data_IF_288343862218
#
_entry.id   IF_288343862218
#
_cell.length_a   1.000
_cell.length_b   1.000
_cell.length_c   1.000
_cell.angle_alpha   90.00
_cell.angle_beta   90.00
_cell.angle_gamma   90.00
#
_symmetry.space_group_name_H-M   'P 1'
#
loop_
_entity.id
_entity.type
_entity.pdbx_description
1 polymer ?
#
# COMPACT_ATOMS: atom_id res chain seq x y z
N UNK A 1 19.24 -5.92 38.61
CA UNK A 1 17.78 -5.39 38.94
C UNK A 1 16.98 -5.59 37.73
N UNK A 2 15.72 -6.40 37.41
CA UNK A 2 14.94 -6.13 36.41
C UNK A 2 13.84 -4.99 36.76
N UNK A 3 13.81 -3.66 36.27
CA UNK A 3 13.21 -2.68 36.72
C UNK A 3 11.38 -3.05 36.15
N UNK A 4 10.69 -2.96 36.98
CA UNK A 4 9.54 -3.70 36.52
C UNK A 4 9.10 -2.70 35.50
N UNK A 5 8.46 -3.72 34.51
CA UNK A 5 7.57 -2.62 33.11
C UNK A 5 5.81 -2.20 33.84
N UNK A 6 6.67 -0.91 32.88
CA UNK A 6 5.17 -0.95 32.92
C UNK A 6 4.35 -1.44 31.57
N UNK A 7 3.55 -1.80 31.85
CA UNK A 7 2.32 -2.74 31.08
C UNK A 7 2.42 -1.72 29.50
N UNK A 8 2.37 -2.52 28.15
CA UNK A 8 2.28 -2.02 27.21
C UNK A 8 0.94 -1.45 26.99
N UNK A 9 0.05 -2.25 27.78
CA UNK A 9 -1.56 -1.54 27.65
C UNK A 9 -1.93 -0.13 28.09
N UNK A 10 -0.76 0.18 28.92
CA UNK A 10 -1.41 1.71 29.66
C UNK A 10 -0.41 2.74 28.71
N UNK A 11 -0.90 3.07 28.00
CA UNK A 11 -0.03 3.95 26.98
C UNK A 11 -1.40 5.39 26.36
N UNK A 12 -1.38 6.73 26.06
CA UNK A 12 -2.30 7.61 25.52
C UNK A 12 -2.83 6.75 24.28
N UNK A 13 -1.96 6.22 23.66
CA UNK A 13 -2.24 5.77 21.96
C UNK A 13 -3.31 4.19 22.60
N UNK A 14 -2.57 4.05 23.50
CA UNK A 14 -3.43 2.28 23.70
C UNK A 14 -5.13 2.74 23.93
N UNK A 15 -5.10 3.45 25.03
CA UNK A 15 -6.35 4.51 25.63
C UNK A 15 -7.24 4.92 24.18
N UNK A 16 -6.61 5.80 23.21
CA UNK A 16 -6.98 6.38 22.38
C UNK A 16 -7.64 5.05 21.65
N UNK A 17 -7.51 4.25 20.95
CA UNK A 17 -7.61 2.74 20.36
C UNK A 17 -8.72 2.41 21.03
N UNK A 18 -8.63 1.85 22.11
CA UNK A 18 -10.07 1.44 22.88
C UNK A 18 -11.15 2.48 23.20
N UNK A 19 -10.69 3.90 22.95
CA UNK A 19 -11.82 4.27 22.83
C UNK A 19 -12.32 4.40 21.10
N UNK A 20 -11.85 4.61 20.74
CA UNK A 20 -12.23 4.66 19.44
C UNK A 20 -13.38 3.01 18.44
N UNK A 21 -12.73 2.45 19.11
CA UNK A 21 -12.82 0.72 19.28
C UNK A 21 -14.81 0.64 20.10
N UNK A 22 -14.83 1.49 21.21
CA UNK A 22 -15.93 1.12 22.12
C UNK A 22 -17.06 2.48 21.37
N UNK A 23 -16.68 3.49 20.87
CA UNK A 23 -17.46 4.61 20.11
C UNK A 23 -18.38 3.75 18.75
N UNK A 24 -18.00 2.64 18.04
CA UNK A 24 -18.13 2.05 17.08
C UNK A 24 -18.41 2.75 15.67
N UNK A 25 -19.62 2.67 14.89
CA UNK A 25 -19.17 3.87 13.71
C UNK A 25 -20.35 4.74 14.25
N UNK A 26 -20.74 4.80 15.12
CA UNK A 26 -22.06 6.05 15.31
C UNK A 26 -21.54 7.55 16.04
N UNK A 27 -21.73 8.66 15.41
CA UNK A 27 -20.93 9.96 15.01
C UNK A 27 -20.16 10.45 15.09
N UNK A 28 -19.10 9.37 14.54
CA UNK A 28 -17.79 9.50 13.86
C UNK A 28 -18.04 9.99 12.43
N UNK A 29 -17.30 11.45 11.74
CA UNK A 29 -17.47 11.42 10.23
C UNK A 29 -16.98 9.86 9.75
N UNK A 30 -17.63 9.37 8.76
CA UNK A 30 -17.32 8.15 7.95
C UNK A 30 -15.48 8.72 7.14
N UNK A 31 -14.77 8.26 8.41
CA UNK A 31 -13.19 8.21 7.92
C UNK A 31 -13.10 7.03 7.41
N UNK A 32 -13.61 5.99 6.79
CA UNK A 32 -13.39 4.61 6.65
C UNK A 32 -14.09 4.47 5.22
N UNK A 33 -14.95 4.89 4.71
CA UNK A 33 -15.27 4.90 3.16
C UNK A 33 -14.63 5.77 2.42
N UNK A 34 -13.92 5.81 1.43
CA UNK A 34 -13.39 6.73 0.48
C UNK A 34 -14.52 6.94 -0.33
N UNK A 35 -14.32 8.07 -0.49
CA UNK A 35 -16.10 9.12 -1.00
C UNK A 35 -16.35 8.44 -2.36
N UNK A 36 -16.71 7.89 -3.12
CA UNK A 36 -17.72 7.46 -4.30
C UNK A 36 -18.82 8.86 -4.78
N UNK A 37 -17.80 9.69 -5.77
CA UNK A 37 -18.23 10.48 -5.84
C UNK A 37 -19.05 10.64 -7.21
N UNK A 38 -18.96 9.39 -7.65
CA UNK A 38 -19.35 9.11 -9.31
C UNK A 38 -19.92 7.21 -8.82
N UNK A 39 -20.80 7.01 -9.65
CA UNK A 39 -21.34 5.81 -9.45
C UNK A 39 -20.16 4.39 -10.38
N UNK A 40 -19.86 3.52 -9.47
CA UNK A 40 -19.21 2.43 -9.85
C UNK A 40 -19.60 1.99 -11.06
N UNK A 41 -19.18 1.86 -12.60
CA UNK A 41 -19.60 1.22 -13.93
C UNK A 41 -18.68 0.11 -13.58
N UNK A 42 -19.30 -0.93 -14.35
CA UNK A 42 -18.15 -2.03 -14.89
C UNK A 42 -18.85 -2.83 -15.99
N UNK A 43 -18.52 -4.15 -16.34
CA UNK A 43 -18.27 -5.02 -17.76
C UNK A 43 -18.35 -6.18 -17.04
N UNK A 44 -19.69 -7.14 -16.94
CA UNK A 44 -20.23 -8.53 -16.99
C UNK A 44 -18.82 -9.63 -17.67
N UNK A 45 -18.53 -10.02 -17.16
CA UNK A 45 -17.23 -10.58 -17.74
C UNK A 45 -17.41 -11.60 -18.44
N UNK A 46 -18.66 -12.29 -18.84
CA UNK A 46 -19.29 -13.00 -19.95
C UNK A 46 -18.97 -11.47 -21.08
N UNK A 47 -19.57 -10.34 -21.09
CA UNK A 47 -19.40 -9.25 -21.89
C UNK A 47 -18.26 -9.22 -22.55
N UNK A 48 -17.15 -9.06 -21.22
CA UNK A 48 -16.35 -8.61 -21.46
C UNK A 48 -15.53 -9.78 -22.50
N UNK A 49 -15.42 -11.27 -22.31
CA UNK A 49 -14.94 -12.27 -23.26
C UNK A 49 -15.69 -12.19 -24.47
N UNK A 50 -16.68 -11.56 -24.77
CA UNK A 50 -16.99 -11.41 -26.26
C UNK A 50 -16.42 -10.01 -26.81
N UNK A 51 -16.07 -9.19 -26.22
CA UNK A 51 -15.21 -7.86 -26.33
C UNK A 51 -14.48 -8.00 -27.57
N UNK A 52 -14.65 -7.01 -29.06
CA UNK A 52 -13.41 -7.47 -29.82
C UNK A 52 -12.68 -6.10 -29.85
N UNK A 53 -13.36 -5.35 -29.14
CA UNK A 53 -12.59 -3.68 -29.34
C UNK A 53 -12.85 -2.97 -27.89
N UNK A 54 -11.69 -2.22 -27.63
CA UNK A 54 -12.20 -1.58 -26.58
C UNK A 54 -12.84 0.00 -26.27
N UNK A 55 -13.93 -0.13 -26.64
CA UNK A 55 -15.02 0.74 -26.86
C UNK A 55 -15.27 2.34 -25.32
N UNK A 56 -15.15 3.32 -25.46
CA UNK A 56 -15.52 4.12 -24.36
C UNK A 56 -16.62 4.02 -23.61
N UNK A 57 -16.50 4.67 -22.44
CA UNK A 57 -17.60 4.37 -21.42
C UNK A 57 -18.97 4.91 -21.80
N UNK A 58 -18.96 5.94 -22.79
CA UNK A 58 -20.58 6.42 -23.36
C UNK A 58 -20.85 5.44 -24.50
N UNK A 59 -19.86 5.10 -24.94
CA UNK A 59 -20.46 3.81 -26.22
C UNK A 59 -20.58 2.67 -25.93
N UNK A 60 -20.06 1.74 -24.77
CA UNK A 60 -20.68 0.66 -24.13
C UNK A 60 -21.94 0.92 -23.10
N UNK A 61 -22.10 2.28 -22.51
CA UNK A 61 -23.05 2.68 -21.75
C UNK A 61 -24.30 2.76 -22.92
N UNK A 62 -24.47 3.08 -24.26
CA UNK A 62 -25.20 3.23 -24.98
C UNK A 62 -25.69 1.55 -25.79
N UNK A 63 -24.74 0.94 -25.43
CA UNK A 63 -24.85 -0.37 -26.15
C UNK A 63 -25.41 -1.53 -24.73
N UNK A 64 -25.48 -0.79 -23.78
CA UNK A 64 -25.93 -1.22 -22.35
C UNK A 64 -25.32 -2.53 -21.87
N UNK A 65 -23.87 -2.34 -22.72
CA UNK A 65 -22.52 -3.42 -22.08
C UNK A 65 -22.67 -3.04 -20.49
N UNK A 66 -21.83 -1.39 -20.60
CA UNK A 66 -21.74 -0.94 -18.95
C UNK A 66 -23.07 -1.13 -18.18
N UNK A 67 -22.58 -1.39 -17.07
CA UNK A 67 -23.71 -1.22 -16.06
C UNK A 67 -23.43 -1.16 -14.50
N UNK A 68 -24.45 -0.02 -14.12
CA UNK A 68 -23.76 0.23 -12.68
C UNK A 68 -23.65 -0.78 -11.58
N UNK A 69 -22.77 -1.35 -10.81
CA UNK A 69 -22.37 -1.89 -9.99
C UNK A 69 -22.66 -1.74 -8.68
N UNK A 70 -23.08 -3.02 -8.23
CA UNK A 70 -23.63 -3.23 -6.47
C UNK A 70 -23.41 -4.27 -6.11
N UNK A 71 -23.14 -4.38 -4.99
CA UNK A 71 -22.37 -5.57 -3.89
C UNK A 71 -23.15 -6.63 -4.09
N UNK A 72 -24.84 -6.98 -4.31
CA UNK A 72 -25.74 -7.71 -4.54
C UNK A 72 -25.49 -8.32 -5.66
N UNK A 73 -24.82 -7.98 -6.55
CA UNK A 73 -24.59 -8.56 -8.08
C UNK A 73 -23.50 -9.39 -8.38
N UNK A 74 -22.74 -9.44 -7.25
CA UNK A 74 -21.47 -10.37 -7.42
C UNK A 74 -20.20 -9.66 -6.53
N UNK A 75 -18.74 -10.26 -7.65
CA UNK A 75 -17.88 -9.91 -7.10
C UNK A 75 -17.47 -8.85 -8.37
N UNK A 76 -16.45 -7.66 -7.94
CA UNK A 76 -15.89 -7.21 -8.41
C UNK A 76 -14.06 -6.96 -8.83
N UNK A 77 -13.77 -6.33 -9.58
CA UNK A 77 -12.20 -6.76 -10.23
C UNK A 77 -11.84 -5.42 -10.76
N UNK A 78 -11.02 -4.99 -9.92
CA UNK A 78 -10.30 -3.96 -10.12
C UNK A 78 -9.02 -4.32 -11.43
N UNK A 79 -8.94 -3.50 -12.22
CA UNK A 79 -8.30 -3.43 -13.91
C UNK A 79 -7.29 -2.59 -13.52
N UNK A 80 -5.75 -2.82 -12.89
CA UNK A 80 -5.08 -1.72 -13.24
C UNK A 80 -4.25 -1.86 -14.39
N UNK A 81 -3.87 -0.80 -15.31
CA UNK A 81 -3.65 -0.93 -16.73
C UNK A 81 -2.62 0.09 -16.50
N UNK A 82 -1.50 -0.22 -18.29
CA UNK A 82 -1.03 1.13 -18.58
C UNK A 82 -1.77 1.33 -19.63
N UNK A 83 -1.80 2.94 -20.32
CA UNK A 83 -1.61 3.26 -21.52
C UNK A 83 -0.83 2.96 -22.76
N UNK A 84 -1.12 1.88 -23.49
CA UNK A 84 -0.19 1.91 -24.59
C UNK A 84 -0.24 3.16 -25.79
N UNK A 85 -1.38 3.54 -25.82
CA UNK A 85 -1.74 4.97 -27.23
C UNK A 85 -1.46 6.52 -26.37
N UNK A 86 -1.70 7.26 -26.93
CA UNK A 86 -1.61 8.89 -26.41
C UNK A 86 -3.45 8.68 -26.36
N UNK A 87 -4.24 8.70 -27.21
CA UNK A 87 -5.50 8.45 -27.26
C UNK A 87 -6.54 7.34 -26.73
N UNK A 88 -5.65 6.53 -26.43
CA UNK A 88 -6.27 5.06 -27.01
C UNK A 88 -5.46 4.03 -25.67
N UNK A 89 -6.23 3.74 -24.71
CA UNK A 89 -5.17 2.87 -23.54
C UNK A 89 -4.94 1.50 -24.34
N UNK A 90 -5.63 1.10 -25.68
CA UNK A 90 -4.87 0.09 -25.99
C UNK A 90 -5.95 -0.41 -27.08
N UNK A 91 -5.41 0.43 -28.18
CA UNK A 91 -5.70 0.82 -29.70
C UNK A 91 -6.00 -0.68 -30.49
N UNK A 92 -4.85 -1.25 -30.55
CA UNK A 92 -4.97 -2.85 -31.19
C UNK A 92 -5.52 -4.01 -29.98
N UNK A 93 -6.35 -3.65 -29.27
CA UNK A 93 -7.01 -4.71 -27.99
C UNK A 93 -5.78 -5.64 -27.32
N UNK A 94 -4.86 -5.33 -27.92
CA UNK A 94 -3.63 -6.85 -27.37
C UNK A 94 -4.11 -6.93 -25.85
N UNK A 95 -4.30 -5.82 -24.85
CA UNK A 95 -4.08 -5.53 -23.34
C UNK A 95 -5.14 -6.48 -23.10
N UNK A 96 -6.46 -6.16 -23.30
CA UNK A 96 -7.66 -6.91 -23.37
C UNK A 96 -7.74 -8.18 -23.70
N UNK A 97 -6.99 -8.73 -24.74
CA UNK A 97 -6.48 -10.04 -25.31
C UNK A 97 -6.21 -10.69 -24.57
N UNK A 98 -5.04 -10.25 -24.20
CA UNK A 98 -4.72 -10.80 -22.45
C UNK A 98 -5.18 -11.10 -21.51
N UNK A 99 -6.22 -9.58 -21.19
CA UNK A 99 -6.84 -10.17 -20.13
C UNK A 99 -7.95 -11.39 -20.27
N UNK A 100 -8.11 -11.30 -21.12
CA UNK A 100 -9.81 -12.34 -21.80
C UNK A 100 -9.11 -13.88 -21.67
N UNK A 101 -7.76 -13.84 -22.04
CA UNK A 101 -7.55 -15.23 -21.68
C UNK A 101 -6.90 -15.63 -20.53
N UNK A 102 -5.99 -14.60 -19.78
CA UNK A 102 -6.16 -14.89 -18.48
C UNK A 102 -7.27 -15.24 -17.61
N UNK A 103 -8.44 -14.42 -18.17
CA UNK A 103 -9.85 -14.96 -17.35
C UNK A 103 -10.29 -16.27 -17.86
N UNK A 104 -10.15 -16.49 -19.24
CA UNK A 104 -10.83 -17.72 -19.45
C UNK A 104 -9.68 -19.17 -18.62
N UNK A 105 -8.41 -18.41 -18.25
CA UNK A 105 -7.73 -19.83 -17.69
C UNK A 105 -8.03 -19.88 -16.15
N UNK A 106 -8.38 -18.93 -15.54
CA UNK A 106 -8.34 -18.24 -14.35
C UNK A 106 -9.69 -18.87 -13.73
N UNK A 107 -10.89 -19.29 -14.98
CA UNK A 107 -12.18 -19.56 -14.60
C UNK A 107 -12.49 -21.08 -14.73
N UNK A 108 -11.34 -21.40 -15.90
CA UNK A 108 -11.70 -22.75 -16.53
C UNK A 108 -10.29 -24.13 -16.32
N UNK A 109 -9.55 -23.39 -16.12
CA UNK A 109 -8.58 -24.09 -16.00
C UNK A 109 -7.21 -24.43 -14.51
N UNK A 110 -7.34 -23.47 -13.67
CA UNK A 110 -6.45 -22.72 -12.65
C UNK A 110 -7.13 -23.33 -11.31
N UNK A 111 -6.24 -24.17 -10.23
CA UNK A 111 -6.91 -24.33 -9.11
C UNK A 111 -6.77 -23.17 -8.36
N UNK A 112 -5.24 -22.73 -8.39
CA UNK A 112 -4.72 -21.96 -7.34
C UNK A 112 -3.98 -20.39 -8.51
N UNK A 113 -3.72 -19.51 -7.66
CA UNK A 113 -2.62 -18.47 -8.86
C UNK A 113 -1.11 -18.75 -7.74
N UNK A 114 -0.36 -19.01 -8.26
CA UNK A 114 1.09 -19.15 -7.37
C UNK A 114 1.41 -17.57 -7.02
N UNK A 115 2.53 -17.30 -5.63
CA UNK A 115 2.60 -16.82 -5.27
C UNK A 115 3.96 -15.67 -6.34
N UNK A 116 4.12 -14.68 -5.83
CA UNK A 116 5.67 -14.44 -6.45
C UNK A 116 6.86 -14.87 -5.76
N UNK A 117 8.00 -14.63 -6.14
CA UNK A 117 8.93 -14.91 -5.94
C UNK A 117 9.80 -14.25 -4.12
N UNK A 118 8.83 -13.03 -4.01
CA UNK A 118 9.40 -12.74 -2.62
C UNK A 118 8.49 -12.45 -1.68
N UNK A 119 7.16 -12.78 -1.94
CA UNK A 119 6.28 -12.93 -1.10
C UNK A 119 6.14 -14.17 -0.66
N UNK A 120 6.71 -15.32 -1.27
CA UNK A 120 7.06 -16.71 -1.45
C UNK A 120 7.94 -16.92 -0.01
N UNK A 121 9.39 -15.98 -0.16
CA UNK A 121 10.29 -16.64 0.66
C UNK A 121 9.78 -15.40 1.53
N UNK A 122 9.46 -14.16 2.12
CA UNK A 122 9.45 -13.15 2.92
C UNK A 122 8.24 -13.31 3.70
N UNK A 123 7.35 -13.98 3.29
CA UNK A 123 5.96 -14.93 3.95
C UNK A 123 5.83 -15.71 4.02
N UNK A 124 6.08 -16.58 4.66
CA UNK A 124 5.72 -18.23 4.70
C UNK A 124 4.26 -18.19 4.44
N UNK A 125 3.72 -18.04 5.89
CA UNK A 125 2.34 -17.57 6.27
C UNK A 125 1.25 -17.39 4.81
N UNK A 126 1.28 -16.85 3.91
CA UNK A 126 0.96 -16.45 2.68
C UNK A 126 0.13 -17.51 1.94
N UNK A 127 -0.98 -17.30 1.50
CA UNK A 127 -1.56 -18.58 1.15
C UNK A 127 -1.67 -17.99 -0.55
N UNK A 128 -1.68 -18.82 -1.79
CA UNK A 128 -2.17 -18.92 -2.93
C UNK A 128 -3.64 -18.43 -2.92
N UNK A 129 -4.15 -17.25 -3.79
CA UNK A 129 -5.21 -16.91 -4.40
C UNK A 129 -6.07 -18.47 -4.82
N UNK A 130 -6.92 -19.27 -3.44
CA UNK A 130 -7.76 -20.52 -4.35
C UNK A 130 -8.83 -20.00 -5.51
N UNK A 131 -8.73 -20.26 -6.60
CA UNK A 131 -10.06 -19.90 -7.73
C UNK A 131 -11.39 -20.05 -7.05
N UNK A 132 -11.36 -21.50 -6.49
CA UNK A 132 -12.97 -21.48 -5.79
C UNK A 132 -14.09 -19.77 -5.67
N UNK A 133 -13.10 -18.99 -4.80
CA UNK A 133 -13.10 -17.65 -4.25
C UNK A 133 -13.52 -17.06 -5.33
N UNK A 134 -12.80 -16.97 -6.91
CA UNK A 134 -12.83 -16.10 -8.07
C UNK A 134 -14.04 -16.76 -8.67
N UNK A 135 -14.46 -17.78 -8.14
CA UNK A 135 -16.14 -18.61 -8.92
C UNK A 135 -17.13 -18.36 -8.09
N UNK A 136 -16.78 -18.10 -6.80
CA UNK A 136 -17.90 -18.15 -6.03
C UNK A 136 -19.02 -17.15 -6.45
N UNK A 137 -19.14 -16.17 -7.51
CA UNK A 137 -20.09 -15.37 -7.87
C UNK A 137 -19.71 -14.69 -8.93
N UNK A 138 -21.01 -14.31 -9.68
CA UNK A 138 -20.63 -13.61 -11.34
C UNK A 138 -19.52 -12.38 -11.14
N UNK A 139 -18.70 -12.19 -11.96
CA UNK A 139 -17.54 -11.29 -12.00
C UNK A 139 -17.80 -10.38 -12.87
N UNK A 140 -17.56 -8.84 -12.11
CA UNK A 140 -17.80 -7.22 -12.73
C UNK A 140 -16.39 -6.96 -13.12
N UNK A 141 -15.93 -6.43 -14.11
CA UNK A 141 -14.58 -5.72 -14.54
C UNK A 141 -14.86 -4.52 -14.95
N UNK A 142 -13.92 -4.02 -13.55
CA UNK A 142 -13.74 -2.34 -13.66
C UNK A 142 -12.47 -2.17 -14.63
N UNK A 143 -12.25 -1.12 -15.33
CA UNK A 143 -11.34 -0.70 -16.29
C UNK A 143 -11.64 0.73 -16.51
N UNK A 144 -10.54 1.22 -16.45
CA UNK A 144 -10.94 2.95 -16.42
C UNK A 144 -11.69 3.65 -17.49
N UNK A 145 -11.10 3.17 -18.63
CA UNK A 145 -11.86 3.27 -19.87
C UNK A 145 -12.91 3.36 -20.53
N UNK A 146 -13.74 2.30 -19.84
CA UNK A 146 -15.07 2.02 -20.06
C UNK A 146 -15.74 2.05 -19.01
N UNK A 147 -15.48 2.20 -17.82
CA UNK A 147 -15.61 2.45 -16.67
C UNK A 147 -15.85 4.19 -16.14
N UNK A 148 -15.53 4.69 -16.53
CA UNK A 148 -15.10 6.30 -16.44
C UNK A 148 -15.69 7.00 -17.59
N UNK A 149 -16.30 7.74 -17.07
CA UNK A 149 -16.58 8.70 -18.59
C UNK A 149 -15.68 9.27 -19.52
N UNK A 150 -15.02 9.24 -20.47
CA UNK A 150 -14.16 10.04 -21.72
C UNK A 150 -14.69 11.02 -21.95
N UNK A 151 -13.64 12.31 -22.50
CA UNK A 151 -14.00 13.47 -22.91
C UNK A 151 -14.09 13.33 -23.75
N UNK A 152 -14.56 12.63 -25.20
CA UNK A 152 -14.89 12.86 -26.63
C UNK A 152 -15.72 14.22 -26.83
N UNK A 153 -15.15 14.46 -27.57
CA UNK A 153 -15.89 15.64 -28.26
C UNK A 153 -16.20 17.12 -27.53
N UNK A 154 -15.87 16.94 -26.54
CA UNK A 154 -15.69 17.92 -25.40
C UNK A 154 -14.21 18.79 -25.74
N UNK A 155 -14.57 20.15 -26.36
CA UNK A 155 -13.65 21.51 -25.72
C UNK A 155 -12.93 21.36 -24.68
N UNK A 156 -12.16 22.60 -23.94
CA UNK A 156 -11.27 22.95 -23.25
C UNK A 156 -11.42 22.77 -21.98
N UNK A 157 -13.04 23.01 -21.71
CA UNK A 157 -14.28 23.40 -20.96
C UNK A 157 -15.30 22.75 -20.32
N UNK A 158 -14.78 21.83 -19.19
CA UNK A 158 -15.29 21.72 -18.17
C UNK A 158 -14.59 21.77 -16.87
N UNK A 159 -15.06 22.23 -15.97
CA UNK A 159 -14.49 22.97 -14.83
C UNK A 159 -14.08 21.23 -13.56
N UNK A 160 -13.23 21.99 -12.29
CA UNK A 160 -13.64 20.53 -11.74
C UNK A 160 -14.35 19.57 -11.03
N UNK A 161 -15.93 20.18 -11.58
CA UNK A 161 -16.85 19.47 -11.41
C UNK A 161 -17.31 18.31 -12.36
N UNK A 162 -16.49 17.98 -13.57
CA UNK A 162 -17.26 17.47 -14.30
C UNK A 162 -17.23 15.74 -13.74
N UNK A 163 -17.53 14.81 -14.64
CA UNK A 163 -18.27 13.25 -14.28
C UNK A 163 -17.15 12.98 -14.21
N UNK A 164 -15.90 12.95 -15.42
CA UNK A 164 -14.76 12.18 -15.19
C UNK A 164 -13.93 12.71 -13.74
N UNK A 165 -13.52 13.86 -13.68
CA UNK A 165 -13.22 14.28 -12.21
C UNK A 165 -13.78 13.71 -11.31
N UNK A 166 -15.18 13.78 -11.15
CA UNK A 166 -16.02 12.75 -9.92
C UNK A 166 -15.27 11.28 -9.92
N UNK A 167 -15.31 10.32 -11.25
CA UNK A 167 -14.79 9.06 -11.60
C UNK A 167 -13.44 9.07 -10.83
N UNK A 168 -12.31 10.03 -11.43
CA UNK A 168 -11.30 9.87 -10.76
C UNK A 168 -10.96 10.01 -9.40
N UNK A 169 -11.42 10.90 -9.30
CA UNK A 169 -11.74 11.14 -7.16
C UNK A 169 -12.36 9.75 -6.63
N UNK A 170 -13.09 9.26 -7.19
CA UNK A 170 -13.61 8.17 -6.66
C UNK A 170 -12.48 6.53 -6.66
N UNK A 171 -11.81 6.74 -7.76
CA UNK A 171 -10.53 5.76 -7.86
C UNK A 171 -10.61 4.61 -6.20
N UNK A 172 -10.25 5.30 -5.27
CA UNK A 172 -9.95 4.67 -4.01
C UNK A 172 -10.89 3.43 -3.28
N UNK A 173 -12.63 4.51 -3.77
CA UNK A 173 -13.78 4.22 -3.21
C UNK A 173 -14.28 2.69 -4.28
N UNK A 174 -13.68 2.80 -5.50
CA UNK A 174 -13.62 1.61 -6.52
C UNK A 174 -12.21 0.92 -5.88
N UNK A 175 -11.51 0.78 -5.59
CA UNK A 175 -10.24 -0.04 -5.41
C UNK A 175 -10.64 -0.82 -3.91
N UNK A 176 -11.31 -0.23 -2.98
CA UNK A 176 -11.98 -0.91 -2.02
C UNK A 176 -13.33 -1.70 -1.87
N UNK A 177 -13.78 -1.03 -3.33
CA UNK A 177 -15.13 -1.80 -2.91
C UNK A 177 -14.38 -3.58 -3.96
N UNK A 178 -13.96 -3.20 -4.80
CA UNK A 178 -13.60 -4.50 -5.59
C UNK A 178 -13.24 -5.79 -4.57
N UNK A 179 -13.70 -6.96 -4.93
CA UNK A 179 -13.20 -8.18 -4.14
C UNK A 179 -11.50 -8.76 -4.48
N UNK A 180 -11.50 -8.53 -5.89
CA UNK A 180 -10.06 -8.65 -6.65
C UNK A 180 -9.21 -7.52 -7.65
N UNK A 181 -7.76 -7.51 -7.42
CA UNK A 181 -7.32 -6.52 -8.07
C UNK A 181 -6.15 -7.45 -9.05
N UNK A 182 -6.61 -7.01 -10.49
CA UNK A 182 -5.30 -7.24 -10.95
C UNK A 182 -4.79 -6.34 -11.89
N UNK A 183 -3.61 -5.91 -12.07
CA UNK A 183 -2.73 -5.50 -12.63
C UNK A 183 -2.11 -6.05 -14.14
N UNK A 184 -3.03 -5.40 -14.87
CA UNK A 184 -2.55 -5.93 -16.25
C UNK A 184 -1.80 -5.30 -16.87
N UNK A 185 -0.18 -6.49 -17.11
CA UNK A 185 1.49 -5.86 -17.09
C UNK A 185 1.68 -6.45 -18.44
N UNK A 186 1.22 -6.62 -19.71
CA UNK A 186 1.63 -7.55 -20.69
C UNK A 186 2.65 -7.03 -21.23
N UNK A 187 3.89 -7.56 -22.03
CA UNK A 187 4.37 -7.46 -22.83
C UNK A 187 4.00 -7.09 -24.29
N UNK A 188 3.94 -5.58 -24.43
CA UNK A 188 2.97 -4.85 -26.04
C UNK A 188 4.40 -3.82 -26.40
N UNK A 189 5.09 -4.46 -27.77
CA UNK A 189 5.65 -3.23 -28.49
C UNK A 189 4.48 -1.78 -28.38
N UNK A 190 5.46 -0.79 -28.52
CA UNK A 190 5.53 0.67 -28.38
C UNK A 190 4.77 0.85 -29.79
N UNK A 191 4.42 1.29 -30.22
CA UNK A 191 4.27 1.71 -32.06
C UNK A 191 5.11 2.78 -32.02
N UNK A 192 5.12 4.18 -31.84
CA UNK A 192 6.23 4.69 -32.22
C UNK A 192 7.66 4.79 -31.27
N UNK A 193 8.07 3.79 -30.44
CA UNK A 193 9.21 3.80 -30.14
C UNK A 193 10.01 2.41 -30.46
N UNK A 194 10.84 1.99 -30.48
CA UNK A 194 11.78 0.93 -30.11
C UNK A 194 11.96 0.16 -28.67
N UNK A 195 10.51 0.34 -27.96
CA UNK A 195 10.70 -0.22 -26.48
C UNK A 195 9.59 -0.82 -27.00
N UNK A 196 9.34 -0.96 -26.12
CA UNK A 196 8.18 -2.48 -24.55
C UNK A 196 8.07 -1.84 -23.63
N UNK A 197 6.48 -2.22 -23.33
CA UNK A 197 5.32 -2.00 -22.36
C UNK A 197 5.46 -3.14 -21.83
N UNK A 198 6.07 -3.31 -20.21
CA UNK A 198 6.43 -4.37 -19.73
C UNK A 198 5.78 -4.27 -17.94
N UNK A 199 5.95 -4.86 -16.99
CA UNK A 199 6.03 -4.68 -15.59
C UNK A 199 6.82 -3.54 -14.82
N UNK A 200 7.64 -3.73 -15.87
CA UNK A 200 8.57 -2.23 -15.06
C UNK A 200 7.73 -0.95 -15.23
N UNK A 201 7.85 -0.84 -16.73
CA UNK A 201 7.00 0.37 -16.92
C UNK A 201 5.91 1.09 -16.24
N UNK A 202 4.70 -0.23 -16.41
CA UNK A 202 3.60 0.05 -15.48
C UNK A 202 4.17 -0.15 -13.98
N UNK A 203 5.07 -0.49 -13.17
CA UNK A 203 5.42 0.09 -12.01
C UNK A 203 6.20 1.39 -12.04
N UNK A 204 6.38 1.81 -13.10
CA UNK A 204 6.98 3.63 -13.34
C UNK A 204 6.03 4.52 -12.83
N UNK A 205 4.76 3.99 -13.32
CA UNK A 205 3.89 5.33 -13.76
C UNK A 205 3.07 5.96 -12.31
N UNK A 206 2.79 6.77 -11.94
CA UNK A 206 2.09 7.56 -11.04
C UNK A 206 1.00 7.24 -10.85
N UNK A 207 0.25 6.83 -11.34
CA UNK A 207 -1.34 6.43 -11.71
C UNK A 207 -1.49 4.97 -10.91
N UNK A 208 -0.79 4.12 -11.87
CA UNK A 208 -0.67 3.01 -11.41
C UNK A 208 -0.42 2.08 -9.78
N UNK A 209 1.04 3.52 -9.43
CA UNK A 209 1.46 3.40 -7.96
C UNK A 209 0.43 3.79 -7.22
N UNK A 210 -0.26 4.58 -7.31
CA UNK A 210 -1.53 5.54 -6.46
C UNK A 210 -2.72 4.55 -6.77
N UNK A 211 -2.97 3.87 -7.43
CA UNK A 211 -3.87 2.42 -7.44
C UNK A 211 -3.19 1.11 -6.42
N UNK A 212 -2.14 0.68 -6.78
CA UNK A 212 -1.22 -0.01 -6.06
C UNK A 212 -1.62 -0.07 -4.60
N UNK A 213 -1.05 1.21 -3.98
CA UNK A 213 -1.30 2.02 -2.71
C UNK A 213 -2.81 2.06 -2.19
N UNK A 214 -3.40 2.01 -2.88
CA UNK A 214 -4.96 2.15 -2.49
C UNK A 214 -5.09 0.79 -2.03
N UNK A 215 -4.60 0.02 -3.02
CA UNK A 215 -5.21 -1.71 -3.07
C UNK A 215 -4.30 -2.32 -1.83
N UNK A 216 -3.11 -1.87 -1.26
CA UNK A 216 -2.12 -2.38 -0.52
C UNK A 216 -2.67 -2.07 0.93
N UNK A 217 -3.14 -0.58 0.99
CA UNK A 217 -3.54 -0.26 2.24
C UNK A 217 -5.02 -0.72 2.57
N UNK A 218 -5.76 -1.00 1.61
CA UNK A 218 -7.49 -1.10 1.96
C UNK A 218 -7.46 -2.40 2.71
N UNK A 219 -8.53 -2.98 2.90
CA UNK A 219 -8.71 -4.05 3.81
C UNK A 219 -8.62 -5.79 3.31
N UNK A 220 -8.54 -5.39 2.06
CA UNK A 220 -7.55 -6.38 1.36
C UNK A 220 -6.46 -6.16 0.49
N UNK A 221 -5.29 -6.79 1.12
CA UNK A 221 -3.95 -5.73 0.44
C UNK A 221 -3.30 -6.81 -1.16
N UNK A 222 -3.94 -8.03 -1.28
CA UNK A 222 -3.97 -8.70 -2.18
C UNK A 222 -3.78 -8.70 -3.53
N UNK A 223 -3.59 -8.76 -4.46
CA UNK A 223 -3.05 -8.39 -6.06
C UNK A 223 -2.92 -9.38 -6.70
N UNK A 224 -2.94 -9.38 -7.86
CA UNK A 224 -2.95 -10.83 -9.09
C UNK A 224 -2.21 -9.89 -10.13
N UNK A 225 -0.60 -10.09 -10.62
CA UNK A 225 -0.15 -9.61 -11.40
C UNK A 225 -0.17 -10.48 -12.67
N UNK A 226 -1.00 -9.80 -13.80
CA UNK A 226 -1.09 -10.75 -14.77
C UNK A 226 0.11 -10.34 -16.43
N UNK A 227 0.64 -11.08 -16.63
CA UNK A 227 2.02 -10.68 -17.51
C UNK A 227 1.40 -11.46 -18.65
N UNK A 228 0.59 -12.39 -19.18
CA UNK A 228 0.29 -13.26 -19.91
C UNK A 228 -1.08 -13.60 -19.69
N UNK A 229 -1.61 -14.26 -20.74
CA UNK A 229 -2.79 -15.38 -20.42
C UNK A 229 -2.40 -16.11 -19.48
N UNK A 230 -1.11 -16.88 -19.47
CA UNK A 230 -1.08 -17.89 -18.75
C UNK A 230 0.04 -17.70 -17.70
N UNK A 231 0.78 -16.92 -17.58
CA UNK A 231 1.66 -16.16 -16.34
C UNK A 231 1.09 -15.17 -15.76
N UNK A 232 0.84 -15.59 -14.41
CA UNK A 232 0.04 -14.99 -13.32
C UNK A 232 0.70 -15.20 -11.94
N UNK A 233 1.03 -14.25 -11.32
CA UNK A 233 1.81 -14.21 -9.88
C UNK A 233 0.11 -13.30 -8.82
N UNK A 234 0.50 -13.98 -7.60
CA UNK A 234 -0.26 -13.21 -6.50
C UNK A 234 0.72 -12.75 -5.73
N UNK A 235 0.44 -11.28 -5.61
CA UNK A 235 1.36 -10.59 -4.34
C UNK A 235 0.71 -10.13 -3.26
N UNK A 236 1.22 -10.52 -2.08
CA UNK A 236 0.78 -10.18 -0.75
C UNK A 236 1.48 -9.71 0.06
N UNK A 237 2.72 -9.73 -0.39
CA UNK A 237 3.63 -8.62 0.33
C UNK A 237 4.16 -7.03 -0.31
N UNK A 238 3.95 -6.10 0.33
CA UNK A 238 4.12 -4.67 0.22
C UNK A 238 5.41 -4.57 0.79
N UNK A 239 6.12 -5.10 0.87
CA UNK A 239 7.53 -5.02 0.74
C UNK A 239 8.42 -4.33 -0.08
N UNK A 240 8.16 -5.23 -1.18
CA UNK A 240 9.17 -4.10 -2.47
C UNK A 240 7.88 -2.73 -2.40
N UNK A 241 8.28 -1.71 -2.60
CA UNK A 241 7.54 -0.64 -3.76
C UNK A 241 8.55 -0.61 -5.15
N UNK A 242 8.16 -2.06 -5.86
CA UNK A 242 8.74 -2.14 -6.99
C UNK A 242 7.81 -0.72 -7.60
N UNK A 243 9.32 0.56 -8.47
CA UNK A 243 9.02 1.66 -8.43
C UNK A 243 9.64 2.70 -7.43
N UNK A 244 9.31 2.44 -6.03
CA UNK A 244 9.59 3.49 -5.47
C UNK A 244 8.12 4.17 -4.55
N UNK A 245 8.05 5.57 -4.23
CA UNK A 245 6.45 5.93 -3.63
C UNK A 245 5.80 6.38 -5.13
N UNK A 246 4.31 7.00 -4.97
CA UNK A 246 3.35 6.95 -6.04
C UNK A 246 3.81 8.26 -6.49
N UNK A 247 4.45 9.45 -5.99
CA UNK A 247 4.36 10.84 -5.93
C UNK A 247 5.97 10.58 -6.60
N UNK A 248 6.98 9.59 -6.78
CA UNK A 248 7.91 9.53 -7.55
C UNK A 248 7.93 8.86 -9.08
N UNK A 249 6.53 8.54 -9.00
CA UNK A 249 6.10 7.89 -10.48
C UNK A 249 6.07 8.95 -11.44
N UNK A 250 6.30 8.16 -12.64
CA UNK A 250 5.76 9.35 -14.23
C UNK A 250 4.22 9.66 -14.72
N UNK A 251 3.82 10.66 -14.45
CA UNK A 251 3.18 10.98 -14.80
C UNK A 251 2.56 12.06 -16.02
N UNK A 252 1.23 11.52 -16.64
CA UNK A 252 1.05 12.10 -18.36
C UNK A 252 1.05 13.69 -18.18
N UNK A 253 0.45 13.70 -16.86
CA UNK A 253 0.04 15.40 -16.45
C UNK A 253 0.61 15.38 -14.75
N UNK A 254 1.52 16.25 -15.00
CA UNK A 254 2.40 16.20 -13.99
C UNK A 254 1.78 17.16 -12.47
N UNK A 255 0.77 17.94 -13.00
CA UNK A 255 -0.07 18.75 -12.20
C UNK A 255 -1.49 17.68 -11.49
N UNK A 256 -1.28 16.52 -11.93
CA UNK A 256 -1.91 15.45 -11.34
C UNK A 256 -1.54 14.87 -10.06
N UNK A 257 -0.07 14.84 -9.42
CA UNK A 257 0.42 15.13 -8.34
C UNK A 257 -0.18 15.56 -7.02
N UNK A 258 -0.26 17.09 -7.49
CA UNK A 258 -1.01 17.80 -6.44
C UNK A 258 -2.84 17.12 -6.19
N UNK A 259 -3.29 16.99 -7.38
CA UNK A 259 -4.62 16.16 -7.11
C UNK A 259 -4.47 14.95 -6.48
N UNK A 260 -3.73 14.48 -6.36
CA UNK A 260 -3.64 12.97 -5.62
C UNK A 260 -2.84 12.98 -4.48
N UNK A 261 -2.53 13.85 -4.10
CA UNK A 261 -1.42 14.10 -2.44
C UNK A 261 -3.06 13.99 -1.28
N UNK A 262 -4.13 14.64 -1.85
CA UNK A 262 -5.14 14.48 -0.33
C UNK A 262 -5.88 13.29 -0.56
N UNK A 263 -5.81 12.94 -1.88
CA UNK A 263 -6.33 11.29 -1.91
C UNK A 263 -5.88 10.39 -1.31
N UNK A 264 -4.24 10.68 -1.17
CA UNK A 264 -3.16 9.36 -0.39
C UNK A 264 -3.50 9.60 1.17
N UNK A 265 -3.45 11.18 1.16
CA UNK A 265 -3.47 11.34 2.67
C UNK A 265 -4.40 10.21 3.15
N UNK A 266 -5.47 10.41 2.54
CA UNK A 266 -7.19 10.35 3.25
C UNK A 266 -6.49 8.68 3.07
N UNK A 267 -6.37 7.85 2.38
CA UNK A 267 -6.00 6.52 2.58
C UNK A 267 -5.30 5.88 3.25
N UNK A 268 -4.48 7.10 3.67
CA UNK A 268 -3.25 6.77 5.01
C UNK A 268 -3.99 7.05 5.91
N UNK A 269 -4.77 8.21 6.39
CA UNK A 269 -6.01 8.50 7.85
C UNK A 269 -6.98 7.17 8.17
N UNK A 270 -7.10 6.29 6.66
CA UNK A 270 -8.21 5.52 6.54
C UNK A 270 -7.70 4.71 7.38
N UNK A 271 -6.70 3.96 6.87
CA UNK A 271 -5.45 2.68 7.17
C UNK A 271 -5.94 2.92 8.68
N UNK A 272 -4.97 4.13 9.03
CA UNK A 272 -4.58 4.27 10.12
C UNK A 272 -5.62 4.37 11.31
N UNK A 273 -6.93 4.70 11.22
CA UNK A 273 -7.87 4.74 12.01
C UNK A 273 -8.79 3.28 12.08
N UNK A 274 -8.16 2.51 10.83
CA UNK A 274 -8.82 1.27 10.98
C UNK A 274 -7.97 0.34 11.56
N UNK A 275 -6.73 0.53 12.13
CA UNK A 275 -5.60 -0.15 13.10
C UNK A 275 -5.84 -0.05 13.89
N UNK A 276 -6.02 1.28 14.30
CA UNK A 276 -6.63 2.02 15.70
C UNK A 276 -7.63 1.06 16.31
N UNK A 277 -9.01 0.64 15.86
CA UNK A 277 -9.58 0.03 15.51
C UNK A 277 -9.89 -1.29 15.77
N UNK A 278 -9.20 -2.21 15.13
CA UNK A 278 -8.94 -3.07 14.95
C UNK A 278 -7.99 -3.23 16.47
N UNK A 279 -7.15 -2.46 16.93
CA UNK A 279 -6.32 -2.37 18.52
C UNK A 279 -4.57 -3.19 17.83
N UNK A 280 -4.62 -2.78 16.38
CA UNK A 280 -3.12 -3.35 15.69
C UNK A 280 -2.50 -2.54 15.79
N UNK A 281 -1.99 -1.91 16.92
CA UNK A 281 -0.86 -1.09 17.61
C UNK A 281 0.25 -1.07 16.55
N UNK A 282 0.79 -2.11 16.66
CA UNK A 282 1.93 -2.40 16.13
C UNK A 282 2.09 -2.10 13.71
N UNK A 283 1.12 -2.53 13.46
CA UNK A 283 1.02 -1.92 12.23
C UNK A 283 0.31 -0.51 12.07
N UNK A 284 -0.22 0.01 13.16
CA UNK A 284 -0.43 1.47 13.10
C UNK A 284 0.76 1.88 13.45
N UNK A 285 1.63 1.88 14.16
CA UNK A 285 3.06 2.87 14.32
C UNK A 285 3.70 2.56 12.88
N UNK A 286 3.78 1.34 12.24
CA UNK A 286 4.54 1.35 11.35
C UNK A 286 4.03 2.04 10.11
N UNK A 287 2.71 2.55 9.87
CA UNK A 287 2.19 3.11 9.09
C UNK A 287 2.29 4.49 9.16
N UNK A 288 2.16 5.00 10.30
CA UNK A 288 2.06 6.34 11.14
C UNK A 288 3.45 6.82 11.10
N UNK A 289 4.56 6.27 10.68
CA UNK A 289 5.74 6.28 10.30
C UNK A 289 6.69 6.01 9.44
N UNK A 290 5.67 5.38 8.44
CA UNK A 290 5.68 5.25 6.82
C UNK A 290 5.12 6.62 6.00
N UNK A 291 4.59 7.09 6.62
CA UNK A 291 3.58 8.46 5.74
C UNK A 291 4.64 9.36 5.34
N UNK A 292 5.84 9.69 4.96
CA UNK A 292 7.04 10.01 4.67
C UNK A 292 7.01 9.51 3.39
N UNK A 293 7.24 8.21 3.21
CA UNK A 293 7.49 7.62 2.78
C UNK A 293 6.74 7.38 1.82
N UNK A 294 5.38 7.21 1.97
CA UNK A 294 3.95 6.81 1.30
C UNK A 294 3.98 7.95 0.38
N UNK A 295 4.07 9.25 1.12
CA UNK A 295 3.83 10.66 0.38
C UNK A 295 4.63 11.27 -0.64
N UNK A 296 6.21 10.62 -0.44
CA UNK A 296 7.04 11.34 -1.21
C UNK A 296 6.77 11.42 -2.36
N UNK A 297 7.42 12.69 -2.68
CA UNK A 297 7.40 12.91 -4.63
C UNK A 297 5.71 13.57 -4.58
N UNK A 298 5.05 13.87 -3.39
CA UNK A 298 3.64 14.58 -3.76
C UNK A 298 3.87 15.99 -2.83
N UNK A 299 4.48 17.26 -3.57
CA UNK A 299 4.88 18.52 -3.17
C UNK A 299 3.39 19.16 -1.76
N UNK A 300 2.24 18.79 -1.77
CA UNK A 300 1.45 19.44 -1.41
C UNK A 300 1.26 18.40 -0.16
N UNK A 301 1.83 17.39 -0.05
CA UNK A 301 1.13 16.25 0.83
C UNK A 301 1.38 16.68 2.51
N UNK A 302 0.65 16.50 3.16
CA UNK A 302 0.72 17.11 4.84
C UNK A 302 0.63 15.68 5.46
N UNK A 303 1.89 15.42 6.14
CA UNK A 303 1.99 14.67 7.46
C UNK A 303 1.63 14.58 8.42
N UNK A 304 0.79 13.91 9.35
CA UNK A 304 -0.18 13.64 10.58
C UNK A 304 0.83 13.77 11.62
N UNK A 305 0.95 14.39 12.20
CA UNK A 305 2.15 14.70 13.31
C UNK A 305 1.55 14.42 14.98
N UNK A 306 -0.02 15.08 14.71
CA UNK A 306 -0.70 14.37 15.90
C UNK A 306 -1.76 14.22 16.09
N UNK A 307 -2.28 12.82 15.99
CA UNK A 307 -3.13 12.07 15.76
C UNK A 307 -3.95 11.44 16.91
N UNK A 308 -3.33 11.29 18.08
CA UNK A 308 -3.07 10.83 19.52
C UNK A 308 -3.71 12.18 19.91
N UNK A 309 -4.43 12.03 20.58
CA UNK A 309 -5.19 13.32 21.54
C UNK A 309 -4.25 13.80 22.59
N UNK A 310 -3.73 14.67 23.23
CA UNK A 310 -3.42 15.25 23.98
C UNK A 310 -2.06 15.33 24.98
N UNK A 311 -1.44 15.00 23.89
CA UNK A 311 -0.31 15.72 23.67
C UNK A 311 -0.37 17.44 24.04
N UNK A 312 0.19 17.97 24.92
CA UNK A 312 0.42 19.99 24.95
C UNK A 312 1.36 20.35 23.76
N UNK A 313 1.26 20.93 22.91
CA UNK A 313 2.40 21.41 22.00
C UNK A 313 2.00 22.76 21.79
N UNK A 314 1.27 23.29 22.68
CA UNK A 314 0.73 25.03 22.63
C UNK A 314 1.64 25.78 23.58
N UNK A 315 2.86 25.23 23.56
CA UNK A 315 3.93 26.31 24.24
C UNK A 315 4.17 27.43 23.51
N UNK A 316 3.73 28.40 23.11
CA UNK A 316 4.65 29.65 22.33
C UNK A 316 5.56 30.07 22.26
N UNK A 317 6.50 29.51 23.37
CA UNK A 317 7.87 30.06 24.14
C UNK A 317 8.91 28.76 23.69
N UNK A 318 8.94 27.75 23.60
CA UNK A 318 9.18 26.37 23.16
C UNK A 318 9.40 26.44 21.77
N UNK A 319 10.19 27.25 21.17
CA UNK A 319 11.00 26.62 19.73
C UNK A 319 11.26 25.25 19.58
N UNK A 320 10.88 24.44 19.03
CA UNK A 320 10.45 22.62 19.03
C UNK A 320 12.30 22.37 18.98
N UNK A 321 12.09 22.22 20.33
CA UNK A 321 13.67 20.96 20.82
C UNK A 321 13.84 20.34 20.39
N UNK A 322 15.28 19.49 20.31
CA UNK A 322 15.00 17.69 19.78
C UNK A 322 14.99 17.37 20.56
N UNK A 323 14.39 17.62 21.90
CA UNK A 323 14.13 16.72 23.03
C UNK A 323 12.75 16.47 22.93
N UNK A 324 11.68 17.52 22.58
CA UNK A 324 10.34 17.82 22.75
C UNK A 324 9.69 16.95 21.32
N UNK A 325 10.53 16.89 20.36
CA UNK A 325 10.55 15.69 19.00
C UNK A 325 10.66 14.68 19.64
N UNK A 326 11.83 14.37 20.27
CA UNK A 326 11.37 12.81 20.87
C UNK A 326 10.40 12.55 21.79
N UNK A 327 10.15 13.31 22.64
CA UNK A 327 8.66 13.18 23.45
C UNK A 327 7.60 13.05 23.07
N UNK A 328 6.79 13.77 21.63
CA UNK A 328 6.08 13.90 21.11
C UNK A 328 5.77 12.16 19.94
N UNK A 329 7.07 12.29 19.52
CA UNK A 329 7.40 11.07 18.75
C UNK A 329 6.80 9.34 19.51
N UNK A 330 7.57 9.53 20.85
CA UNK A 330 7.30 8.35 22.02
C UNK A 330 5.68 8.85 22.21
N UNK A 331 4.82 9.71 22.63
CA UNK A 331 3.56 9.94 22.93
C UNK A 331 2.97 9.24 21.82
N UNK A 332 3.08 10.12 20.68
CA UNK A 332 2.25 9.32 19.28
C UNK A 332 2.31 7.88 19.34
N UNK A 333 3.70 7.33 19.03
CA UNK A 333 4.13 6.02 19.58
C UNK A 333 3.02 4.85 20.49
N UNK A 334 2.87 5.71 21.74
CA UNK A 334 2.78 5.32 22.79
C UNK A 334 3.54 4.44 23.30
N UNK A 335 4.72 4.53 23.64
CA UNK A 335 6.06 4.14 23.90
C UNK A 335 6.52 5.26 25.10
N UNK A 336 7.04 4.49 26.21
CA UNK A 336 6.92 4.99 27.54
C UNK A 336 8.14 5.55 27.76
N UNK A 337 9.43 5.27 26.86
CA UNK A 337 10.57 6.09 27.02
C UNK A 337 11.60 5.60 25.25
N UNK A 338 12.51 5.88 24.92
CA UNK A 338 13.63 5.65 24.09
C UNK A 338 14.14 4.20 24.07
N UNK A 339 14.06 3.16 25.28
CA UNK A 339 14.71 2.00 25.36
C UNK A 339 13.35 1.18 25.25
N UNK A 340 12.21 1.74 24.57
CA UNK A 340 11.04 0.20 25.08
C UNK A 340 10.99 -0.65 23.92
N UNK A 341 10.63 -1.67 24.54
CA UNK A 341 10.35 -2.54 23.11
C UNK A 341 8.66 -2.67 23.54
N UNK A 342 8.10 -2.92 22.24
CA UNK A 342 7.07 -3.12 22.08
C UNK A 342 7.01 -5.11 22.03
N UNK A 343 5.18 -5.34 21.97
CA UNK A 343 5.23 -6.94 21.60
C UNK A 343 5.58 -7.84 20.82
N UNK A 344 6.40 -6.92 19.80
CA UNK A 344 6.77 -7.23 18.70
C UNK A 344 8.57 -7.41 18.40
N UNK A 345 8.83 -6.39 19.40
CA UNK A 345 10.13 -6.27 19.78
C UNK A 345 10.71 -4.90 18.67
N UNK A 346 9.81 -3.92 18.75
CA UNK A 346 10.58 -3.16 18.30
C UNK A 346 10.50 -2.08 19.29
N UNK A 347 11.47 -1.40 18.72
CA UNK A 347 12.08 -0.01 19.79
C UNK A 347 11.32 1.01 19.37
N UNK A 348 11.70 2.16 19.95
CA UNK A 348 11.64 3.45 19.18
C UNK A 348 11.95 3.90 17.64
N UNK A 349 13.64 3.64 17.78
CA UNK A 349 14.49 3.93 16.87
C UNK A 349 14.45 2.80 15.36
N UNK A 350 13.88 1.97 15.44
CA UNK A 350 13.22 1.39 14.13
C UNK A 350 11.96 2.13 13.63
N UNK A 351 10.97 2.72 14.44
CA UNK A 351 9.58 3.40 13.66
C UNK A 351 10.86 4.76 13.81
N UNK A 352 11.72 5.36 14.22
CA UNK A 352 11.95 6.69 13.17
C UNK A 352 12.74 6.37 12.27
N UNK A 353 13.59 5.26 12.14
CA UNK A 353 14.37 4.97 11.09
C UNK A 353 13.32 4.45 9.57
N UNK A 354 12.26 4.20 9.83
CA UNK A 354 10.76 3.69 8.52
C UNK A 354 10.75 5.16 8.42
N UNK A 355 10.51 6.34 8.94
CA UNK A 355 10.29 7.99 8.84
C UNK A 355 11.21 8.33 7.49
N UNK A 356 12.60 8.02 8.38
CA UNK A 356 13.60 8.53 7.69
C UNK A 356 13.77 10.05 7.92
N UNK A 357 13.50 10.43 9.19
CA UNK A 357 13.66 12.14 9.63
C UNK A 357 15.19 12.23 10.33
N UNK A 358 16.24 12.71 9.73
CA UNK A 358 17.31 13.21 10.10
C UNK A 358 17.40 13.82 11.73
N UNK A 359 16.42 14.22 11.89
CA UNK A 359 16.79 15.15 13.27
C UNK A 359 16.42 14.32 14.53
N UNK A 360 15.22 13.52 14.35
CA UNK A 360 14.34 12.48 14.63
C UNK A 360 15.53 11.93 15.38
N UNK A 361 15.99 10.45 14.83
CA UNK A 361 17.33 9.84 14.58
C UNK A 361 18.25 10.37 15.60
N UNK A 362 19.22 11.31 14.78
CA UNK A 362 20.23 12.03 15.62
C UNK A 362 19.36 12.22 16.95
N UNK A 363 18.32 13.04 17.49
CA UNK A 363 18.35 13.39 18.75
C UNK A 363 17.75 11.82 19.89
N UNK A 364 17.36 10.93 19.07
CA UNK A 364 17.61 9.64 19.49
C UNK A 364 18.98 8.53 19.88
N UNK A 365 20.18 8.97 19.14
CA UNK A 365 21.14 8.91 18.86
C UNK A 365 22.33 9.35 19.98
N UNK A 366 21.31 11.11 20.52
CA UNK A 366 22.58 11.45 21.48
C UNK A 366 22.45 11.04 22.77
N UNK A 367 21.00 10.76 22.79
CA UNK A 367 20.52 9.69 24.31
C UNK A 367 21.32 8.24 24.43
N UNK A 368 21.84 7.73 23.59
CA UNK A 368 22.90 6.86 23.27
C UNK A 368 21.86 5.33 23.34
N UNK A 369 20.80 5.12 22.83
CA UNK A 369 20.16 4.34 22.18
C UNK A 369 20.86 3.14 21.57
N UNK A 370 20.45 1.96 22.14
CA UNK A 370 21.03 0.83 21.55
C UNK A 370 20.59 0.69 19.75
N UNK A 371 21.34 1.08 18.88
CA UNK A 371 21.53 0.49 17.71
C UNK A 371 21.10 -0.70 17.40
N UNK A 372 22.30 -1.42 17.47
CA UNK A 372 22.02 -3.15 17.29
C UNK A 372 20.86 -3.77 18.32
N UNK A 373 19.94 -2.95 18.61
CA UNK A 373 18.77 -4.08 19.04
C UNK A 373 17.98 -4.42 17.91
N UNK A 374 17.57 -5.89 18.82
CA UNK A 374 16.47 -6.45 17.64
C UNK A 374 15.22 -7.15 17.56
N UNK A 375 14.66 -7.30 16.24
CA UNK A 375 12.71 -7.30 16.56
C UNK A 375 12.48 -8.95 16.16
N UNK A 376 11.94 -8.99 17.67
CA UNK A 376 11.79 -10.67 17.66
C UNK A 376 10.39 -11.20 17.31
N UNK A 377 9.61 -10.53 16.67
CA UNK A 377 8.39 -11.39 15.77
C UNK A 377 8.03 -10.71 14.51
N UNK A 378 7.63 -11.71 13.57
CA UNK A 378 6.76 -11.35 12.60
C UNK A 378 5.36 -10.94 13.17
N UNK A 379 4.98 -9.72 13.24
CA UNK A 379 3.34 -9.28 13.42
C UNK A 379 2.74 -10.23 12.80
N UNK A 380 1.50 -10.06 12.85
CA UNK A 380 0.15 -10.94 12.39
C UNK A 380 -0.69 -10.42 11.19
N UNK A 381 -0.06 -9.08 11.08
CA UNK A 381 -0.77 -8.35 9.86
C UNK A 381 -0.33 -8.22 8.67
N UNK A 382 -1.47 -7.82 7.91
CA UNK A 382 -1.34 -7.58 5.88
C UNK A 382 0.02 -6.73 5.95
N UNK A 383 0.15 -5.55 6.57
CA UNK A 383 1.54 -4.58 6.62
C UNK A 383 3.14 -5.21 7.36
N UNK A 384 2.79 -6.35 8.06
CA UNK A 384 3.75 -7.60 8.64
C UNK A 384 4.47 -8.53 7.40
N UNK A 385 4.55 -8.69 6.17
CA UNK A 385 5.09 -8.85 5.67
C UNK A 385 6.54 -8.95 5.75
N UNK A 386 7.13 -10.14 6.82
CA UNK A 386 8.33 -10.60 6.68
C UNK A 386 9.44 -9.84 7.36
N UNK A 387 8.87 -9.16 8.14
CA UNK A 387 10.04 -8.16 9.64
C UNK A 387 11.01 -8.89 10.65
N UNK A 388 11.04 -9.92 10.62
CA UNK A 388 11.74 -11.21 11.23
C UNK A 388 13.36 -10.88 10.25
N UNK A 389 14.16 -9.59 10.11
CA UNK A 389 15.07 -9.89 9.55
C UNK A 389 16.24 -8.77 10.43
N UNK A 390 17.02 -9.47 10.47
CA UNK A 390 18.00 -8.86 11.52
C UNK A 390 18.89 -7.25 11.30
N UNK A 391 18.86 -6.28 12.98
CA UNK A 391 19.45 -5.07 12.61
C UNK A 391 18.34 -4.13 12.03
N UNK A 392 18.29 -3.14 12.18
CA UNK A 392 18.48 -1.33 11.94
C UNK A 392 18.59 -1.52 10.57
N UNK A 393 19.35 -2.20 10.26
CA UNK A 393 20.39 -1.84 9.08
C UNK A 393 19.65 -2.26 7.53
N UNK A 394 19.75 -3.94 7.71
CA UNK A 394 19.59 -4.03 6.39
C UNK A 394 18.25 -3.83 5.81
N UNK A 395 17.05 -2.86 6.31
CA UNK A 395 16.01 -2.65 5.77
C UNK A 395 15.32 -0.87 5.79
N UNK A 396 16.27 -0.30 6.70
CA UNK A 396 16.20 1.17 6.75
C UNK A 396 17.28 1.53 5.42
N UNK A 397 18.35 0.61 5.26
CA UNK A 397 18.93 0.61 3.56
C UNK A 397 18.22 0.53 2.41
N UNK A 398 17.16 0.10 2.78
CA UNK A 398 16.55 -0.42 1.79
C UNK A 398 15.15 0.34 0.85
N UNK A 399 14.57 0.81 2.13
CA UNK A 399 13.46 1.89 1.78
C UNK A 399 13.65 3.28 2.03
N UNK A 400 14.77 3.78 2.44
CA UNK A 400 14.84 4.91 2.73
C UNK A 400 16.26 5.49 2.87
N UNK A 401 16.75 6.14 1.66
CA UNK A 401 18.31 6.53 1.57
C UNK A 401 18.80 7.26 2.47
N UNK A 402 17.85 8.55 3.00
CA UNK A 402 18.19 9.49 4.16
C UNK A 402 18.53 8.55 5.27
N UNK A 403 17.71 7.89 5.78
CA UNK A 403 17.88 6.54 7.21
C UNK A 403 19.61 6.14 6.85
N UNK A 404 19.39 5.76 5.66
CA UNK A 404 21.31 5.25 5.24
C UNK A 404 21.98 6.25 5.62
N UNK A 405 22.20 7.25 4.54
CA UNK A 405 23.02 8.37 4.68
C UNK A 405 23.42 8.55 6.34
N UNK A 406 22.46 9.00 6.87
CA UNK A 406 22.36 9.22 8.40
C UNK A 406 23.39 8.24 9.39
N UNK A 407 23.01 6.81 9.17
CA UNK A 407 23.36 5.89 10.07
C UNK A 407 25.41 5.62 8.95
N UNK A 408 25.14 5.48 8.24
CA UNK A 408 26.79 5.74 7.62
C UNK A 408 27.58 6.69 7.73
N UNK A 409 27.17 7.99 7.70
CA UNK A 409 27.27 9.57 8.36
C UNK A 409 28.09 8.97 9.52
N UNK A 410 27.52 8.52 10.47
CA UNK A 410 27.54 7.86 12.00
C UNK A 410 28.54 6.88 12.49
N UNK A 411 28.94 6.49 11.41
CA UNK A 411 29.84 5.10 11.27
C UNK A 411 29.79 4.02 11.35
N UNK A 412 28.11 3.68 11.64
CA UNK A 412 27.60 2.30 11.94
C UNK A 412 27.35 1.28 10.02
N UNK A 413 29.23 0.94 10.52
CA UNK A 413 28.90 0.17 9.46
C UNK A 413 28.22 -1.14 9.09
N UNK A 414 28.09 -1.54 8.15
CA UNK A 414 27.07 -3.16 8.00
C UNK A 414 28.16 -4.07 8.23
N UNK A 415 29.43 -4.48 8.01
CA UNK A 415 29.78 -5.46 8.28
C UNK A 415 30.31 -6.01 10.07
N UNK A 416 30.22 -5.07 10.82
CA UNK A 416 30.55 -4.83 11.88
C UNK A 416 29.12 -6.16 12.95
N UNK A 417 28.05 -6.16 12.22
CA UNK A 417 27.10 -6.74 12.43
C UNK A 417 27.26 -7.95 13.15
N UNK A 418 27.03 -8.13 14.57
CA UNK A 418 27.18 -10.03 14.61
C UNK A 418 26.14 -10.86 14.01
N UNK A 419 26.87 -11.96 13.43
CA UNK A 419 26.55 -12.91 12.53
C UNK A 419 25.20 -13.60 13.14
N UNK A 420 23.76 -14.09 12.69
CA UNK A 420 22.73 -14.44 13.19
C UNK A 420 23.05 -15.12 14.08
N UNK A 421 22.61 -15.27 15.39
CA UNK A 421 22.43 -16.77 16.07
C UNK A 421 22.17 -17.76 15.87
N UNK A 422 22.61 -18.85 15.02
CA UNK A 422 22.17 -20.22 14.40
C UNK A 422 20.60 -20.86 14.64
N UNK A 423 20.33 -20.68 15.53
CA UNK A 423 18.81 -20.38 15.48
C UNK A 423 17.91 -19.54 15.03
N UNK A 424 18.33 -18.64 14.58
CA UNK A 424 17.69 -17.50 14.04
C UNK A 424 17.88 -17.37 12.46
N UNK A 425 18.79 -17.71 11.52
CA UNK A 425 18.92 -17.96 10.39
C UNK A 425 18.03 -18.36 9.64
N UNK A 426 17.12 -17.59 8.47
CA UNK A 426 16.43 -18.29 7.42
C UNK A 426 16.31 -19.50 7.39
N UNK A 427 17.29 -19.79 6.61
CA UNK A 427 18.23 -21.48 6.61
C UNK A 427 17.83 -22.45 7.77
N UNK A 428 18.15 -21.77 9.05
CA UNK A 428 17.78 -22.83 10.21
C UNK A 428 16.15 -23.05 10.66
N UNK A 429 15.57 -21.98 9.95
CA UNK A 429 13.75 -21.83 10.79
C UNK A 429 13.39 -22.54 9.38
N UNK A 430 14.06 -22.70 7.68
CA UNK A 430 13.56 -23.41 6.67
C UNK A 430 13.18 -24.70 7.13
N UNK A 431 14.90 -25.18 7.59
CA UNK A 431 15.40 -26.40 7.66
C UNK A 431 14.70 -27.40 8.99
N UNK A 432 14.06 -26.77 9.44
CA UNK A 432 14.05 -27.61 10.90
C UNK A 432 14.52 -28.58 11.64
N UNK A 433 15.99 -28.29 11.52
CA UNK A 433 16.99 -28.70 12.42
C UNK A 433 17.21 -28.25 13.66
N UNK A 434 16.96 -28.81 14.38
CA UNK A 434 17.04 -28.98 15.78
C UNK A 434 17.91 -29.48 15.66
N UNK A 435 19.37 -28.73 16.36
CA UNK A 435 20.50 -29.27 16.70
C UNK A 435 20.76 -29.90 18.04
N UNK A 436 20.70 -31.29 17.85
CA UNK A 436 20.99 -31.52 18.94
C UNK A 436 22.38 -31.70 19.83
N UNK A 437 22.14 -32.28 21.39
CA UNK A 437 23.25 -31.77 22.24
C UNK A 437 24.89 -31.10 21.31
#
# INVERSE_FOLDING_TARGET
>A
MPCCGASPDKSALADYAKLLRNQGDEGSPDFTAAPLLFPMYTVPVEALLQMTENEPHEVLKAKGVVVKFNEGMGNAVFVSHQWVGDNHPDPEFKQLRVLQDALRHLLCEMQNVPLDLFTEILVPSSKRLRLKELRSAPLFIWFDYFSCPQLLGQGPAQGSDSDLSKAINSIPAYVAKCRFFFALCPVVPQVSLSSVFTPMTWAARGWCRVERVCRELSKDHTWVMIKSGREMELISSSIAFPGGSAGEGLFTVQEDRNKLAPVLEGVLMRKMMFLLRAQDLVAFRVLYNMQSVHLRGFPTATIVRDLVPGFDSDDPLQNSSPSQEVDRFLYQNGLPNIHAFDKAGWAPLHYAALGGNPDLIRALLEQRVDVNCWTTKLGSSALSAGWAFESVTLRVLHLNSRAQQIFLRLGFDIEDEPAPKPSMSPLSMIMGLQAGP
#
